data_IF_202594782174
#
_entry.id   IF_202594782174
#
_cell.length_a   1.000
_cell.length_b   1.000
_cell.length_c   1.000
_cell.angle_alpha   90.00
_cell.angle_beta   90.00
_cell.angle_gamma   90.00
#
_symmetry.space_group_name_H-M   'P 1'
#
loop_
_entity.id
_entity.type
_entity.pdbx_description
1 polymer ?
#
# COMPACT_ATOMS: atom_id res chain seq x y z
N UNK A 1 23.96 4.79 13.74
CA UNK A 1 24.80 3.71 13.55
C UNK A 1 24.87 3.33 12.49
N UNK A 2 26.46 2.74 12.22
CA UNK A 2 26.34 2.04 10.37
C UNK A 2 26.56 0.62 10.77
N UNK A 3 25.68 -0.07 10.43
CA UNK A 3 25.90 -1.66 10.03
C UNK A 3 26.18 -1.93 8.46
N UNK A 4 26.43 -3.61 8.59
CA UNK A 4 26.18 -3.59 6.93
C UNK A 4 25.17 -4.62 6.84
N UNK A 5 24.40 -4.98 7.75
CA UNK A 5 23.04 -6.13 7.79
C UNK A 5 22.11 -5.48 9.51
N UNK A 6 20.36 -5.14 8.98
CA UNK A 6 20.02 -4.67 10.07
C UNK A 6 18.57 -5.73 9.57
N UNK A 7 18.10 -6.82 10.70
CA UNK A 7 16.86 -7.18 10.63
C UNK A 7 15.75 -6.59 11.75
N UNK A 8 14.81 -6.25 10.84
CA UNK A 8 13.36 -6.33 11.90
C UNK A 8 12.54 -6.77 11.23
N UNK A 9 12.52 -7.86 10.49
CA UNK A 9 11.24 -8.47 10.39
C UNK A 9 10.78 -9.15 11.78
N UNK A 10 11.18 -9.09 12.56
CA UNK A 10 10.97 -9.98 14.17
C UNK A 10 9.89 -8.76 14.90
N UNK A 11 9.76 -7.41 14.32
CA UNK A 11 9.94 -6.31 14.73
C UNK A 11 8.71 -5.54 14.59
N UNK A 12 8.57 -6.02 12.92
CA UNK A 12 7.10 -5.43 12.22
C UNK A 12 5.92 -6.02 13.01
N UNK A 13 5.07 -5.99 13.01
CA UNK A 13 4.08 -6.51 13.44
C UNK A 13 3.15 -6.19 12.52
N UNK A 14 2.33 -7.41 11.59
CA UNK A 14 1.45 -7.22 10.77
C UNK A 14 0.72 -6.52 11.67
N UNK A 15 -0.39 -5.29 10.64
CA UNK A 15 -0.82 -4.00 10.83
C UNK A 15 -2.31 -3.86 10.96
N UNK A 16 -2.33 -4.79 12.08
CA UNK A 16 -3.29 -5.40 13.49
C UNK A 16 -2.03 -4.63 14.72
N UNK A 17 -1.12 -5.05 14.99
CA UNK A 17 0.39 -4.54 16.02
C UNK A 17 0.34 -3.21 16.43
N UNK A 18 0.51 -2.41 15.45
CA UNK A 18 0.12 -1.29 16.38
C UNK A 18 -0.98 -0.45 17.05
N UNK A 19 -2.16 -1.15 16.77
CA UNK A 19 -3.25 -1.21 17.80
C UNK A 19 -3.05 -1.55 19.14
N UNK A 20 -2.06 -3.04 19.38
CA UNK A 20 -2.14 -3.59 20.64
C UNK A 20 -1.02 -2.41 21.42
N UNK A 21 0.25 -1.95 20.67
CA UNK A 21 0.75 -0.86 21.58
C UNK A 21 -0.02 0.76 21.81
N UNK A 22 -1.31 0.61 21.46
CA UNK A 22 -1.82 1.84 21.75
C UNK A 22 -2.81 1.88 22.92
N UNK A 23 -2.83 0.72 23.74
CA UNK A 23 -3.34 0.41 24.91
C UNK A 23 -3.18 0.35 25.92
N UNK A 24 -1.59 0.25 26.32
CA UNK A 24 -0.50 1.26 27.41
C UNK A 24 -0.12 2.09 27.99
N UNK A 25 -0.28 2.60 29.06
CA UNK A 25 -0.59 3.65 29.86
C UNK A 25 0.79 4.68 29.07
N UNK A 26 1.37 5.49 28.33
CA UNK A 26 2.36 6.10 28.18
C UNK A 26 3.44 6.34 29.36
N UNK A 27 4.12 5.23 29.61
CA UNK A 27 5.35 5.72 30.68
C UNK A 27 6.03 6.67 29.77
N UNK A 28 6.38 7.97 30.55
CA UNK A 28 6.94 9.02 30.32
C UNK A 28 8.51 8.67 29.55
N UNK A 29 8.50 8.57 28.22
CA UNK A 29 9.27 8.05 27.23
C UNK A 29 10.64 9.36 27.54
N UNK A 30 12.00 8.73 27.48
CA UNK A 30 13.35 9.71 27.16
C UNK A 30 13.38 10.05 25.49
N UNK A 31 13.37 11.46 25.02
CA UNK A 31 13.12 11.83 24.17
C UNK A 31 14.51 11.36 23.36
N UNK A 32 14.40 10.64 22.29
CA UNK A 32 15.44 9.79 21.79
C UNK A 32 15.26 10.21 20.61
N UNK A 33 16.69 10.65 19.45
CA UNK A 33 16.91 10.11 18.24
C UNK A 33 17.70 8.61 18.05
N UNK A 34 17.22 7.96 17.02
CA UNK A 34 18.08 7.26 16.44
C UNK A 34 18.30 7.16 14.98
N UNK A 35 18.92 6.88 14.20
CA UNK A 35 19.62 7.11 13.26
C UNK A 35 20.65 5.78 12.88
N UNK A 36 19.81 5.36 11.89
CA UNK A 36 20.79 4.35 11.27
C UNK A 36 20.99 3.87 9.46
N UNK A 37 22.13 3.97 9.45
CA UNK A 37 22.47 3.68 7.55
C UNK A 37 22.91 2.31 7.88
N UNK A 38 21.94 1.41 6.80
CA UNK A 38 22.34 0.19 6.76
C UNK A 38 22.72 -0.52 5.42
N UNK A 39 23.91 -1.05 4.71
CA UNK A 39 24.10 -1.62 3.57
C UNK A 39 22.53 -2.33 3.37
N UNK A 40 22.41 -3.29 3.54
CA UNK A 40 20.88 -3.82 3.57
C UNK A 40 20.04 -4.01 5.12
N UNK A 41 18.68 -3.74 4.25
CA UNK A 41 17.69 -4.12 5.68
C UNK A 41 16.76 -4.79 5.40
N UNK A 42 16.52 -5.57 5.90
CA UNK A 42 15.39 -7.13 5.53
C UNK A 42 14.02 -6.35 6.32
N UNK A 43 13.09 -6.38 5.34
CA UNK A 43 11.60 -5.38 6.27
C UNK A 43 10.60 -6.89 6.82
N UNK A 44 10.81 -7.99 5.82
CA UNK A 44 9.80 -9.10 6.07
C UNK A 44 10.90 -9.72 4.78
N UNK A 45 10.12 -11.14 5.11
CA UNK A 45 10.38 -12.57 3.92
C UNK A 45 9.88 -11.50 2.76
N UNK A 46 10.94 -11.53 1.76
CA UNK A 46 10.82 -11.37 0.69
C UNK A 46 10.98 -9.82 0.01
N UNK A 47 11.26 -8.74 1.31
CA UNK A 47 11.34 -7.56 1.08
C UNK A 47 12.62 -7.20 1.85
N UNK A 48 13.90 -6.82 0.77
CA UNK A 48 15.05 -6.32 0.94
C UNK A 48 15.22 -4.97 0.75
N UNK A 49 15.88 -4.34 1.83
CA UNK A 49 16.14 -2.39 0.74
C UNK A 49 17.90 -2.54 1.32
N UNK A 50 18.28 -2.04 0.37
CA UNK A 50 19.78 -1.80 0.34
C UNK A 50 19.57 -0.39 0.41
N UNK A 51 20.97 0.17 0.86
CA UNK A 51 21.39 1.84 1.17
C UNK A 51 20.40 2.26 2.05
N UNK A 52 19.49 1.17 2.68
CA UNK A 52 18.43 1.88 4.05
C UNK A 52 19.15 2.65 4.93
N UNK A 53 17.89 3.81 4.73
CA UNK A 53 18.61 5.00 5.78
C UNK A 53 17.27 5.12 6.99
N UNK A 54 17.45 4.97 7.89
CA UNK A 54 16.24 4.95 8.93
C UNK A 54 16.67 6.20 9.97
N UNK A 55 15.66 6.63 10.12
CA UNK A 55 15.59 7.79 11.16
C UNK A 55 14.63 7.24 11.85
N UNK A 56 14.40 7.26 13.59
CA UNK A 56 13.07 7.82 14.39
C UNK A 56 13.70 8.51 15.64
N UNK A 57 12.63 9.32 15.55
CA UNK A 57 12.36 10.35 16.56
C UNK A 57 11.53 10.37 17.76
N UNK A 58 11.52 9.70 18.52
CA UNK A 58 11.00 9.61 20.03
C UNK A 58 10.69 10.81 21.33
N UNK A 59 9.96 11.43 21.03
CA UNK A 59 9.38 11.98 22.43
C UNK A 59 8.86 11.50 24.07
N UNK A 60 8.68 12.45 24.88
CA UNK A 60 8.09 11.43 26.38
C UNK A 60 6.49 11.12 26.10
N UNK A 61 6.18 11.14 24.76
CA UNK A 61 4.69 10.88 24.40
C UNK A 61 4.90 9.54 23.62
N UNK A 62 5.93 8.90 23.34
CA UNK A 62 6.06 7.73 22.50
C UNK A 62 6.89 8.54 21.22
N UNK A 63 6.46 7.33 19.84
CA UNK A 63 7.16 7.72 18.80
C UNK A 63 6.73 9.42 18.05
N UNK A 64 7.69 10.32 17.96
CA UNK A 64 6.87 11.56 16.87
C UNK A 64 6.98 11.46 15.71
N UNK A 65 8.19 11.06 15.04
CA UNK A 65 8.74 10.51 13.95
C UNK A 65 9.53 9.16 13.37
N UNK A 66 8.99 8.85 11.99
CA UNK A 66 9.82 7.86 11.48
C UNK A 66 9.96 7.89 10.02
N UNK A 67 11.41 7.81 10.12
CA UNK A 67 11.84 7.74 8.25
C UNK A 67 12.15 6.67 7.97
N UNK A 68 12.02 5.91 6.87
CA UNK A 68 12.78 4.78 6.36
C UNK A 68 13.06 4.84 4.50
N UNK A 69 14.13 4.87 4.24
CA UNK A 69 13.85 4.71 3.04
C UNK A 69 15.20 4.12 2.12
N UNK A 70 15.25 3.11 0.62
CA UNK A 70 15.92 2.42 0.76
C UNK A 70 15.73 2.51 -1.08
N UNK A 71 16.18 1.07 -1.19
CA UNK A 71 16.26 0.66 -2.73
C UNK A 71 15.82 -0.19 -2.37
N UNK A 72 15.06 -1.09 -2.97
CA UNK A 72 14.46 -2.53 -3.57
C UNK A 72 15.54 -3.67 -4.37
N UNK A 73 15.90 -4.72 -3.80
CA UNK A 73 16.67 -5.39 -4.49
C UNK A 73 16.56 -5.18 -6.55
N UNK A 74 15.20 -4.70 -6.77
CA UNK A 74 15.68 -4.62 -8.75
C UNK A 74 15.72 -3.15 -8.60
N UNK A 75 16.50 -1.86 -7.55
CA UNK A 75 16.58 -0.65 -7.79
C UNK A 75 15.79 0.39 -7.59
N UNK A 76 14.48 0.04 -7.25
CA UNK A 76 13.01 0.84 -7.17
C UNK A 76 13.37 1.28 -5.83
N UNK A 77 13.50 3.36 -5.89
CA UNK A 77 13.44 3.45 -4.53
C UNK A 77 11.80 2.98 -3.81
N UNK A 78 11.89 3.04 -2.29
CA UNK A 78 10.98 2.93 -1.53
C UNK A 78 10.90 3.95 -0.50
N UNK A 79 10.35 4.68 0.04
CA UNK A 79 10.32 5.49 1.36
C UNK A 79 9.03 5.33 2.39
N UNK A 80 9.14 5.48 3.03
CA UNK A 80 8.15 5.42 4.07
C UNK A 80 8.31 6.60 5.42
N UNK A 81 7.53 7.26 6.14
CA UNK A 81 7.29 8.65 6.55
C UNK A 81 6.47 8.03 7.62
N UNK A 82 6.43 8.16 9.08
CA UNK A 82 5.21 8.59 9.53
C UNK A 82 5.45 9.26 10.59
N UNK A 83 4.40 10.96 10.82
CA UNK A 83 4.48 11.17 11.87
C UNK A 83 3.30 11.27 12.58
N UNK A 84 4.22 11.17 13.82
CA UNK A 84 3.32 11.04 15.00
C UNK A 84 3.03 12.44 15.97
N UNK A 85 2.09 12.51 16.76
CA UNK A 85 2.62 14.45 17.75
C UNK A 85 0.65 14.41 18.37
N UNK A 86 1.34 14.81 19.91
CA UNK A 86 0.03 15.07 20.16
C UNK A 86 -0.92 13.90 21.09
N UNK A 87 -1.82 14.48 20.29
CA UNK A 87 -3.66 13.64 20.89
C UNK A 87 -3.88 13.63 19.37
N UNK A 88 -2.80 13.82 18.23
CA UNK A 88 -3.18 14.25 16.69
C UNK A 88 -3.34 12.71 15.94
N UNK A 89 -4.16 12.50 15.06
CA UNK A 89 -3.54 11.13 14.34
C UNK A 89 -2.36 10.79 13.77
N UNK A 90 -2.08 9.28 13.37
CA UNK A 90 -0.74 8.74 13.40
C UNK A 90 -0.84 9.80 11.54
N UNK A 91 0.04 10.32 10.65
CA UNK A 91 0.37 10.24 9.40
C UNK A 91 1.11 9.69 9.16
N UNK A 92 0.61 9.08 8.36
CA UNK A 92 1.81 7.59 7.01
C UNK A 92 1.71 8.27 5.72
N UNK A 93 2.65 8.12 5.16
CA UNK A 93 3.23 8.68 3.70
C UNK A 93 4.15 7.49 3.04
N UNK A 94 3.85 7.23 1.94
CA UNK A 94 4.31 5.82 1.48
C UNK A 94 5.04 6.00 0.34
N UNK A 95 6.35 5.71 -0.63
CA UNK A 95 6.12 6.03 -2.13
C UNK A 95 7.21 5.10 -2.49
N UNK A 96 6.63 4.04 -3.66
CA UNK A 96 7.57 3.32 -4.12
C UNK A 96 7.89 3.48 -5.40
N UNK A 97 8.70 3.44 -6.10
CA UNK A 97 9.16 3.11 -7.69
C UNK A 97 8.76 1.73 -8.54
N UNK A 98 8.17 0.60 -7.98
CA UNK A 98 7.64 -0.38 -8.20
C UNK A 98 6.59 -0.70 -7.01
N UNK A 99 5.47 -0.92 -7.63
CA UNK A 99 4.03 -1.09 -6.99
C UNK A 99 4.10 -2.30 -6.87
N UNK A 100 4.32 -2.69 -8.01
CA UNK A 100 4.15 -4.71 -8.23
C UNK A 100 4.66 -5.49 -7.22
N UNK A 101 5.92 -4.75 -6.56
CA UNK A 101 6.86 -5.62 -5.94
C UNK A 101 6.56 -5.29 -4.50
N UNK A 102 5.68 -3.81 -4.24
CA UNK A 102 5.16 -3.62 -2.87
C UNK A 102 3.99 -4.60 -2.79
N UNK A 103 3.26 -5.26 -4.02
CA UNK A 103 2.04 -6.16 -3.63
C UNK A 103 2.32 -7.27 -3.46
N UNK A 104 3.34 -7.59 -4.14
CA UNK A 104 3.81 -8.95 -4.31
C UNK A 104 4.24 -9.02 -2.42
N UNK A 105 5.22 -8.35 -2.42
CA UNK A 105 5.95 -8.24 -1.09
C UNK A 105 5.00 -8.19 -0.11
N UNK A 106 4.02 -7.31 -0.44
CA UNK A 106 3.15 -6.90 1.15
C UNK A 106 1.77 -8.41 1.43
N UNK A 107 1.78 -8.37 0.17
CA UNK A 107 -0.43 -9.10 -0.24
C UNK A 107 0.02 -10.21 -0.51
N UNK A 108 1.06 -10.48 -1.21
CA UNK A 108 1.19 -12.18 -1.91
C UNK A 108 0.17 -11.66 -3.33
N UNK A 109 0.24 -10.26 -3.92
CA UNK A 109 -0.54 -10.37 -4.90
C UNK A 109 0.62 -10.06 -6.10
N UNK A 110 0.53 -10.92 -7.27
CA UNK A 110 1.39 -11.06 -8.15
C UNK A 110 0.60 -10.41 -9.61
N UNK A 111 -0.54 -10.04 -9.44
CA UNK A 111 -1.40 -9.41 -10.33
C UNK A 111 -1.17 -8.24 -11.01
N UNK A 112 -0.16 -6.99 -10.70
CA UNK A 112 -0.19 -5.88 -10.81
C UNK A 112 1.73 -6.15 -10.98
N UNK A 113 1.87 -5.37 -12.23
CA UNK A 113 3.81 -5.31 -12.84
C UNK A 113 3.92 -3.84 -12.76
N UNK A 114 4.86 -3.80 -12.29
CA UNK A 114 5.94 -2.37 -12.50
C UNK A 114 4.32 -1.43 -11.70
N UNK A 115 4.89 0.10 -11.87
CA UNK A 115 3.88 1.03 -11.41
C UNK A 115 4.99 1.39 -10.48
N UNK A 116 4.28 3.17 -10.05
CA UNK A 116 4.65 3.88 -9.13
C UNK A 116 3.65 3.84 -8.39
N UNK A 117 3.83 3.83 -6.91
CA UNK A 117 3.09 3.73 -5.83
C UNK A 117 3.06 4.70 -4.59
N UNK A 118 1.78 5.60 -4.21
CA UNK A 118 2.02 6.75 -3.22
C UNK A 118 0.56 6.25 -2.61
N UNK A 119 0.89 5.95 -1.43
CA UNK A 119 0.27 5.31 0.20
C UNK A 119 0.01 7.25 1.23
N UNK A 120 -0.97 7.77 1.05
CA UNK A 120 -0.91 8.71 2.15
C UNK A 120 -2.45 8.47 3.14
N UNK A 121 -2.50 9.04 4.12
CA UNK A 121 -3.43 9.68 4.88
C UNK A 121 -3.12 9.26 6.49
N UNK A 122 -3.88 8.78 7.72
CA UNK A 122 -4.01 8.77 9.04
C UNK A 122 -4.43 7.48 9.64
N UNK A 123 -3.84 6.66 10.29
CA UNK A 123 -3.78 5.70 10.61
C UNK A 123 -4.95 5.79 11.85
N UNK A 124 -5.24 4.27 12.24
CA UNK A 124 -5.88 4.00 13.02
C UNK A 124 -6.12 4.01 14.25
N UNK A 125 -7.16 4.90 14.85
CA UNK A 125 -7.00 4.99 16.77
C UNK A 125 -8.00 4.67 17.47
N UNK A 126 -8.32 4.99 18.64
CA UNK A 126 -8.74 4.05 19.32
C UNK A 126 -10.56 4.81 19.15
N UNK A 127 -10.85 6.05 18.87
CA UNK A 127 -12.02 6.46 18.65
C UNK A 127 -11.89 6.90 16.77
N UNK A 128 -11.40 6.33 15.85
CA UNK A 128 -11.46 7.14 14.73
C UNK A 128 -10.94 5.67 13.64
N UNK A 129 -11.72 5.39 12.38
CA UNK A 129 -10.87 4.33 11.40
C UNK A 129 -9.88 5.25 10.77
N UNK A 130 -8.58 3.95 10.30
CA UNK A 130 -7.75 5.19 9.59
C UNK A 130 -8.64 5.40 8.32
N UNK A 131 -8.32 6.56 7.72
CA UNK A 131 -8.45 7.38 6.22
C UNK A 131 -7.26 7.38 5.37
N UNK A 132 -7.04 6.10 4.46
CA UNK A 132 -5.90 6.46 3.36
C UNK A 132 -6.61 5.99 1.93
N UNK A 133 -5.66 7.23 1.38
CA UNK A 133 -5.31 7.21 -0.14
C UNK A 133 -4.54 6.61 -0.70
N UNK A 134 -4.32 5.03 -1.56
CA UNK A 134 -3.71 4.81 -2.28
C UNK A 134 -3.68 5.09 -4.02
N UNK A 135 -2.96 4.95 -3.98
CA UNK A 135 -2.65 6.02 -5.66
C UNK A 135 -1.91 5.44 -6.36
N UNK A 136 -1.90 4.54 -7.77
CA UNK A 136 -0.66 3.73 -8.17
C UNK A 136 -0.93 4.38 -9.56
N UNK A 137 0.22 4.58 -10.62
CA UNK A 137 0.43 4.93 -11.77
C UNK A 137 1.29 4.42 -13.01
N UNK A 138 0.88 3.67 -14.15
CA UNK A 138 1.66 2.96 -14.92
C UNK A 138 1.95 1.82 -14.77
N UNK A 139 0.77 1.07 -14.15
CA UNK A 139 0.88 0.21 -13.78
C UNK A 139 0.23 -1.11 -14.54
N UNK A 140 0.79 -2.44 -14.96
CA UNK A 140 0.38 -3.86 -15.94
C UNK A 140 -0.26 -4.65 -14.75
N UNK A 141 -1.92 -4.64 -15.01
CA UNK A 141 -2.40 -5.59 -14.38
C UNK A 141 -2.53 -6.79 -15.27
N UNK A 142 -2.50 -8.35 -14.78
CA UNK A 142 -2.71 -9.28 -15.68
C UNK A 142 -2.88 -10.42 -14.16
N UNK A 143 -3.53 -11.37 -14.71
CA UNK A 143 -3.98 -12.56 -13.95
C UNK A 143 -5.34 -12.16 -12.54
N UNK A 144 -5.78 -11.08 -12.70
CA UNK A 144 -6.67 -10.55 -11.94
C UNK A 144 -8.21 -11.02 -11.12
N UNK A 145 -8.26 -12.15 -10.82
CA UNK A 145 -9.30 -12.91 -11.03
C UNK A 145 -10.60 -11.95 -11.25
N UNK A 146 -10.51 -10.96 -9.86
CA UNK A 146 -11.76 -10.30 -9.19
C UNK A 146 -11.81 -9.53 -10.41
N UNK A 147 -11.35 -8.94 -11.55
CA UNK A 147 -11.24 -7.98 -12.67
C UNK A 147 -11.77 -8.61 -13.82
N UNK A 148 -11.14 -10.16 -14.13
CA UNK A 148 -11.46 -11.32 -15.06
C UNK A 148 -12.88 -12.28 -14.98
N UNK A 149 -13.52 -11.90 -13.86
CA UNK A 149 -15.16 -11.93 -13.59
C UNK A 149 -15.94 -10.43 -13.83
N UNK A 150 -15.42 -9.84 -13.17
CA UNK A 150 -16.11 -8.46 -13.72
C UNK A 150 -16.17 -8.37 -15.03
N UNK A 151 -15.31 -8.26 -16.19
CA UNK A 151 -15.13 -8.39 -17.39
C UNK A 151 -16.04 -9.44 -18.00
N UNK A 152 -16.27 -10.85 -17.62
CA UNK A 152 -16.80 -11.52 -17.88
C UNK A 152 -18.45 -11.33 -18.21
N UNK A 153 -18.87 -10.61 -16.66
CA UNK A 153 -20.03 -10.56 -16.16
C UNK A 153 -20.88 -9.36 -17.37
N UNK A 154 -20.06 -8.30 -17.53
CA UNK A 154 -19.86 -6.93 -18.78
C UNK A 154 -19.66 -7.49 -20.27
N UNK A 155 -19.79 -8.80 -20.67
CA UNK A 155 -19.71 -9.24 -22.04
C UNK A 155 -18.17 -9.05 -22.27
N UNK A 156 -17.40 -8.55 -22.05
CA UNK A 156 -16.34 -8.03 -22.55
C UNK A 156 -14.67 -9.19 -23.01
N UNK A 157 -15.13 -10.29 -23.59
CA UNK A 157 -14.57 -11.28 -23.64
C UNK A 157 -13.19 -11.02 -24.06
N UNK A 158 -12.95 -9.72 -25.20
CA UNK A 158 -11.79 -9.98 -25.66
C UNK A 158 -10.96 -9.29 -24.56
N UNK A 159 -10.90 -8.24 -23.56
CA UNK A 159 -10.41 -7.53 -22.65
C UNK A 159 -10.10 -8.56 -21.32
N UNK A 160 -11.12 -9.91 -20.86
CA UNK A 160 -10.76 -10.67 -20.15
C UNK A 160 -9.67 -11.57 -20.47
N UNK A 161 -9.87 -12.23 -22.05
CA UNK A 161 -8.32 -12.30 -22.40
C UNK A 161 -7.65 -12.04 -22.44
N UNK A 162 -7.29 -10.91 -22.63
CA UNK A 162 -5.91 -9.96 -22.25
C UNK A 162 -5.61 -9.91 -21.38
N UNK A 163 -6.47 -9.72 -20.13
CA UNK A 163 -5.93 -9.46 -18.48
C UNK A 163 -5.03 -10.88 -18.43
N UNK A 164 -6.14 -11.63 -18.84
CA UNK A 164 -5.33 -13.36 -18.25
C UNK A 164 -4.52 -13.74 -19.15
N UNK A 165 -3.44 -13.10 -19.84
CA UNK A 165 -2.56 -12.76 -20.95
C UNK A 165 -1.37 -11.98 -20.65
N UNK A 166 -1.36 -10.93 -21.42
CA UNK A 166 -0.59 -10.03 -21.49
C UNK A 166 -0.74 -8.70 -20.18
N UNK A 167 -1.69 -8.80 -19.88
CA UNK A 167 -2.76 -8.04 -18.91
C UNK A 167 -3.08 -6.69 -19.73
N UNK A 168 -3.60 -5.82 -18.79
CA UNK A 168 -3.75 -4.44 -19.15
C UNK A 168 -3.23 -3.33 -18.31
N UNK A 169 -3.11 -2.24 -19.08
CA UNK A 169 -2.45 -1.08 -18.58
C UNK A 169 -3.57 -0.12 -18.11
N UNK A 170 -3.03 0.02 -16.74
CA UNK A 170 -3.73 1.34 -15.96
C UNK A 170 -2.56 2.57 -15.93
N UNK A 171 -3.60 3.90 -16.49
CA UNK A 171 -2.49 5.36 -16.63
C UNK A 171 -2.56 5.60 -14.83
N UNK A 172 -3.57 5.49 -14.37
CA UNK A 172 -3.58 5.61 -13.02
C UNK A 172 -4.81 4.95 -12.35
N UNK A 173 -4.27 4.79 -11.21
CA UNK A 173 -5.83 3.95 -10.70
C UNK A 173 -5.51 4.75 -8.62
N UNK A 174 -6.67 5.34 -8.40
CA UNK A 174 -6.64 5.49 -7.35
C UNK A 174 -7.57 5.02 -6.71
N UNK A 175 -7.59 5.07 -4.97
CA UNK A 175 -8.30 3.98 -4.07
C UNK A 175 -8.29 4.29 -2.59
N UNK A 176 -9.63 5.48 -2.41
CA UNK A 176 -10.01 5.62 -1.36
C UNK A 176 -10.33 4.80 -0.72
N UNK A 177 -9.62 4.97 0.85
CA UNK A 177 -10.09 3.12 2.20
C UNK A 177 -10.19 3.94 3.03
N UNK A 178 -10.92 3.59 3.89
CA UNK A 178 -11.15 3.63 5.47
C UNK A 178 -10.89 2.25 5.87
N UNK A 179 -9.90 2.46 7.19
CA UNK A 179 -9.36 0.71 7.75
C UNK A 179 -9.78 1.16 9.40
N UNK A 180 -10.39 -0.12 9.55
CA UNK A 180 -10.73 -0.20 10.92
C UNK A 180 -11.20 -1.99 11.45
N UNK A 181 -10.57 -2.11 12.93
CA UNK A 181 -10.67 -3.52 12.93
C UNK A 181 -10.09 -4.51 12.23
N UNK A 182 -9.27 -3.76 11.12
CA UNK A 182 -9.00 -4.91 10.04
C UNK A 182 -9.82 -5.49 8.81
N UNK A 183 -10.81 -4.37 8.85
CA UNK A 183 -12.03 -4.37 7.31
C UNK A 183 -11.23 -2.48 7.23
N UNK A 184 -11.34 -3.51 5.49
CA UNK A 184 -10.98 -2.58 4.58
C UNK A 184 -11.87 -1.76 3.81
N UNK A 185 -12.27 -0.56 3.61
CA UNK A 185 -13.61 -0.30 3.12
C UNK A 185 -13.06 0.40 1.99
N UNK A 186 -13.42 0.35 0.66
CA UNK A 186 -13.35 1.22 -0.30
C UNK A 186 -14.52 1.85 -1.02
N UNK A 187 -14.36 2.81 -0.83
CA UNK A 187 -15.21 4.10 -1.35
C UNK A 187 -14.94 4.67 -2.97
N UNK A 188 -15.29 4.18 -4.20
CA UNK A 188 -15.24 5.30 -5.25
C UNK A 188 -13.39 5.06 -6.11
N UNK A 189 -13.06 3.88 -5.70
CA UNK A 189 -12.34 3.58 -6.47
C UNK A 189 -11.92 4.08 -7.70
N UNK A 190 -11.31 3.98 -8.55
CA UNK A 190 -10.97 3.89 -9.68
C UNK A 190 -9.77 4.30 -10.41
N UNK A 191 -9.59 3.19 -11.60
CA UNK A 191 -8.97 2.75 -12.41
C UNK A 191 -9.33 3.87 -13.75
N UNK A 192 -7.96 3.81 -14.68
CA UNK A 192 -8.20 4.76 -15.58
C UNK A 192 -6.94 3.98 -16.49
N UNK A 193 -7.40 3.60 -17.96
CA UNK A 193 -6.26 3.36 -18.95
C UNK A 193 -6.67 3.48 -20.16
N UNK A 194 -5.86 3.31 -21.55
CA UNK A 194 -6.17 3.81 -22.64
C UNK A 194 -7.10 3.03 -23.35
N UNK A 195 -7.01 1.36 -22.80
CA UNK A 195 -8.51 0.68 -23.02
C UNK A 195 -9.13 0.66 -23.14
N UNK A 196 -9.84 1.48 -21.18
CA UNK A 196 -10.58 0.84 -20.36
C UNK A 196 -10.65 1.75 -19.26
N UNK A 197 -11.64 2.23 -18.53
CA UNK A 197 -12.01 2.95 -17.10
C UNK A 197 -12.82 1.91 -16.44
N UNK A 198 -12.49 2.26 -14.72
CA UNK A 198 -13.30 1.44 -14.01
C UNK A 198 -13.38 2.15 -12.56
N UNK A 199 -14.76 1.91 -12.25
CA UNK A 199 -15.05 2.56 -10.72
C UNK A 199 -15.62 1.48 -9.63
N UNK A 200 -14.96 1.40 -8.60
CA UNK A 200 -15.41 0.28 -7.81
C UNK A 200 -15.22 0.86 -6.52
N UNK A 201 -16.41 -0.47 -5.74
CA UNK A 201 -16.63 0.50 -4.38
C UNK A 201 -16.66 -1.34 -3.74
N UNK A 202 -16.42 -1.93 -2.73
CA UNK A 202 -16.99 -2.68 -1.77
C UNK A 202 -15.76 -3.00 -0.59
N UNK A 203 -15.55 -3.95 -0.04
CA UNK A 203 -14.49 -4.37 1.24
C UNK A 203 -14.18 -5.80 1.25
N UNK A 204 -12.48 -5.41 2.32
CA UNK A 204 -12.07 -6.78 2.23
C UNK A 204 -11.59 -6.99 3.74
N UNK A 205 -12.11 -7.73 4.50
CA UNK A 205 -12.21 -8.65 5.44
C UNK A 205 -11.24 -9.27 5.98
N UNK A 206 -10.27 -8.98 6.75
CA UNK A 206 -9.27 -9.88 7.02
C UNK A 206 -9.37 -11.19 8.06
N UNK A 207 -10.40 -10.46 8.56
CA UNK A 207 -10.54 -11.77 9.40
C UNK A 207 -11.40 -12.95 9.45
N UNK A 208 -12.55 -12.75 8.56
CA UNK A 208 -13.26 -13.32 7.75
C UNK A 208 -12.87 -14.07 6.20
N UNK A 209 -11.37 -13.16 6.03
CA UNK A 209 -11.08 -13.15 4.41
C UNK A 209 -12.26 -13.37 3.52
N UNK A 210 -13.11 -12.48 3.61
CA UNK A 210 -14.33 -11.92 3.04
C UNK A 210 -13.74 -10.81 2.28
N UNK A 211 -14.12 -11.13 0.58
CA UNK A 211 -13.91 -9.92 -0.21
C UNK A 211 -15.17 -9.92 -1.28
N UNK A 212 -15.63 -8.23 -1.19
CA UNK A 212 -16.89 -8.16 -1.49
C UNK A 212 -16.26 -6.72 -2.67
N UNK A 213 -16.36 -7.21 -4.13
CA UNK A 213 -16.08 -5.72 -4.64
C UNK A 213 -17.14 -5.83 -5.85
N UNK A 214 -18.13 -4.48 -6.02
CA UNK A 214 -18.69 -4.05 -6.84
C UNK A 214 -18.52 -3.36 -7.83
N UNK A 215 -18.72 -2.87 -9.27
CA UNK A 215 -17.85 -1.78 -9.72
C UNK A 215 -18.80 -1.75 -11.21
N UNK A 216 -18.14 -0.54 -12.02
CA UNK A 216 -19.08 -0.07 -13.23
C UNK A 216 -17.67 -0.12 -14.08
N UNK A 217 -17.61 -0.71 -15.70
CA UNK A 217 -16.71 -0.30 -15.87
C UNK A 217 -17.30 0.40 -17.19
N UNK A 218 -16.07 1.03 -17.76
CA UNK A 218 -16.37 1.93 -19.23
C UNK A 218 -15.07 1.44 -20.33
N UNK A 219 -15.23 1.31 -21.37
CA UNK A 219 -14.21 1.38 -22.46
C UNK A 219 -13.85 2.27 -23.07
N UNK A 220 -12.48 2.53 -22.89
CA UNK A 220 -12.08 3.68 -23.74
C UNK A 220 -12.24 3.89 -25.27
N UNK A 221 -13.19 3.88 -25.74
CA UNK A 221 -13.76 3.43 -27.20
C UNK A 221 -12.63 5.55 -27.21
N UNK A 222 -11.68 5.73 -28.49
CA UNK A 222 -11.33 6.44 -28.48
C UNK A 222 -12.30 6.76 -30.01
N UNK A 223 -13.49 7.20 -30.04
CA UNK A 223 -14.34 7.34 -31.07
C UNK A 223 -13.01 8.26 -32.46
N UNK A 224 -12.34 7.77 -33.11
CA UNK A 224 -11.67 8.36 -34.50
C UNK A 224 -13.04 7.98 -35.60
N UNK A 225 -13.96 9.02 -35.28
CA UNK A 225 -14.53 9.56 -36.54
C UNK A 225 -14.10 9.66 -37.66
N UNK A 226 -14.23 9.23 -38.96
CA UNK A 226 -13.86 9.29 -40.15
C UNK A 226 -13.87 10.34 -41.00
#
# INVERSE_FOLDING_TARGET
MRGKYLDISGVIPGLGGVAEAAGAEPAEGTPLTVTAEVDRLTLRAGLDLRQAKLRAVTGTRGLQSLEASGLAIGGAPLSAKLAAGGADPIRIDVASGDAGFLASAFLGADFIQGGELVLAGTLETANAPADLTLQISNAQMSNAPFLTQILSLASLRGLADTLSGEGVMFSRIDIPMKVQKGRYVISGAKAQGPALGLTANGYIDMASQAIEIDGVLVPSSSEEFP
#
